data_IF_321782899656
#
_entry.id   IF_321782899656
#
_cell.length_a   1.000
_cell.length_b   1.000
_cell.length_c   1.000
_cell.angle_alpha   90.00
_cell.angle_beta   90.00
_cell.angle_gamma   90.00
#
_symmetry.space_group_name_H-M   'P 1'
#
loop_
_entity.id
_entity.type
_entity.pdbx_description
1 polymer ?
#
# COMPACT_ATOMS: atom_id res chain seq x y z
N UNK A 1 -28.75 65.72 -12.97
CA UNK A 1 -30.03 64.73 -13.76
C UNK A 1 -30.00 63.89 -13.07
N UNK A 2 -30.50 62.72 -12.29
CA UNK A 2 -31.13 61.54 -11.31
C UNK A 2 -30.30 60.49 -11.91
N UNK A 3 -29.62 59.57 -10.72
CA UNK A 3 -29.89 58.81 -10.49
C UNK A 3 -30.64 57.33 -10.98
N UNK A 4 -29.56 56.17 -10.44
CA UNK A 4 -30.41 54.80 -10.41
C UNK A 4 -29.49 53.50 -9.48
N UNK A 5 -28.98 53.74 -8.29
CA UNK A 5 -28.56 52.01 -7.95
C UNK A 5 -29.66 50.94 -8.62
N UNK A 6 -29.05 50.17 -8.84
CA UNK A 6 -30.15 48.88 -9.10
C UNK A 6 -29.89 47.62 -7.94
N UNK A 7 -29.71 47.77 -6.83
CA UNK A 7 -30.14 46.21 -6.08
C UNK A 7 -31.24 45.20 -6.33
N UNK A 8 -30.72 44.18 -7.06
CA UNK A 8 -31.64 43.25 -6.81
C UNK A 8 -31.62 42.04 -5.48
N UNK A 9 -32.41 42.50 -4.70
CA UNK A 9 -32.65 41.66 -3.90
C UNK A 9 -33.49 40.18 -4.39
N UNK A 10 -33.10 38.75 -3.98
CA UNK A 10 -34.00 37.82 -4.57
C UNK A 10 -34.10 37.00 -3.20
N UNK A 11 -35.46 37.42 -2.41
CA UNK A 11 -35.43 36.48 -1.51
C UNK A 11 -36.37 35.52 -1.74
N UNK A 12 -35.89 34.70 -0.34
CA UNK A 12 -36.67 33.33 0.51
C UNK A 12 -37.74 32.89 -0.86
N UNK A 13 -37.38 31.67 -1.10
CA UNK A 13 -38.42 30.80 -1.61
C UNK A 13 -37.95 29.30 -0.58
N UNK A 14 -39.09 29.01 0.02
CA UNK A 14 -39.71 28.31 1.12
C UNK A 14 -39.20 26.73 0.84
N UNK A 15 -39.60 26.07 1.88
CA UNK A 15 -39.59 24.79 1.74
C UNK A 15 -39.99 23.83 0.25
N UNK A 16 -39.40 22.73 -0.05
CA UNK A 16 -40.13 21.65 -0.75
C UNK A 16 -39.44 20.38 -0.06
N UNK A 17 -40.27 19.35 -0.45
CA UNK A 17 -40.96 18.37 0.73
C UNK A 17 -39.53 16.81 -0.38
N UNK A 18 -39.48 16.47 1.29
CA UNK A 18 -38.78 15.14 1.57
C UNK A 18 -39.43 14.18 0.66
N UNK A 19 -38.42 13.68 0.00
CA UNK A 19 -38.55 12.64 -1.22
C UNK A 19 -37.72 11.81 -0.60
N UNK A 20 -38.73 10.87 -0.66
CA UNK A 20 -38.67 9.54 -0.09
C UNK A 20 -37.60 8.58 -0.61
N UNK A 21 -36.08 8.00 -0.61
CA UNK A 21 -35.05 7.52 -0.51
C UNK A 21 -35.83 6.22 -0.19
N UNK A 22 -35.66 5.72 -1.55
CA UNK A 22 -36.21 3.94 -1.80
C UNK A 22 -35.11 2.94 -1.04
N UNK A 23 -35.31 2.45 -0.19
CA UNK A 23 -34.36 1.82 0.41
C UNK A 23 -34.48 0.35 -0.27
N UNK A 24 -33.31 -0.06 -0.20
CA UNK A 24 -32.67 -1.22 -1.21
C UNK A 24 -32.20 -2.35 -0.13
N UNK A 25 -33.17 -3.10 -0.18
CA UNK A 25 -33.26 -3.90 0.81
C UNK A 25 -32.05 -5.50 0.09
N UNK A 26 -30.84 -5.32 0.62
CA UNK A 26 -30.11 -6.41 -0.22
C UNK A 26 -30.35 -7.64 1.08
N UNK A 27 -31.55 -8.94 0.65
CA UNK A 27 -31.60 -9.81 1.39
C UNK A 27 -30.48 -10.85 1.03
N UNK A 28 -29.59 -11.16 1.84
CA UNK A 28 -28.21 -11.94 1.96
C UNK A 28 -29.34 -13.33 2.93
N UNK A 29 -29.42 -13.83 2.08
CA UNK A 29 -29.95 -15.41 2.66
C UNK A 29 -29.04 -16.29 3.63
N UNK A 30 -29.05 -16.59 4.74
CA UNK A 30 -28.65 -16.99 5.70
C UNK A 30 -28.80 -18.46 5.36
N UNK A 31 -27.88 -19.06 4.48
CA UNK A 31 -27.10 -20.33 4.41
C UNK A 31 -26.02 -20.73 4.29
N UNK A 32 -25.46 -20.86 4.90
CA UNK A 32 -23.87 -21.99 5.21
C UNK A 32 -22.76 -21.91 6.34
N UNK A 33 -23.52 -21.71 7.72
CA UNK A 33 -22.58 -22.25 8.59
C UNK A 33 -21.75 -23.70 8.66
N UNK A 34 -21.02 -24.37 8.48
CA UNK A 34 -20.25 -25.24 8.77
C UNK A 34 -19.60 -26.01 7.58
N UNK A 35 -18.52 -26.25 7.62
CA UNK A 35 -17.90 -27.03 8.15
C UNK A 35 -16.37 -26.38 7.50
N UNK A 36 -15.35 -27.75 8.50
CA UNK A 36 -13.94 -27.57 8.23
C UNK A 36 -12.99 -26.22 8.88
N UNK A 37 -13.21 -26.45 10.46
CA UNK A 37 -11.74 -26.33 11.33
C UNK A 37 -10.93 -27.42 10.90
N UNK A 38 -9.54 -27.27 11.58
CA UNK A 38 -8.51 -28.03 10.93
C UNK A 38 -7.81 -28.25 9.81
N UNK A 39 -6.96 -27.56 9.27
CA UNK A 39 -5.58 -28.57 8.62
C UNK A 39 -4.52 -27.17 8.55
N UNK A 40 -3.45 -27.47 9.42
CA UNK A 40 -2.25 -26.91 9.35
C UNK A 40 -2.11 -26.67 7.65
N UNK A 41 -1.95 -25.53 7.35
CA UNK A 41 -1.17 -25.29 6.16
C UNK A 41 0.20 -25.03 5.85
N UNK A 42 1.42 -26.42 4.91
CA UNK A 42 2.52 -26.54 4.84
C UNK A 42 2.71 -25.93 3.15
N UNK A 43 3.53 -25.11 2.96
CA UNK A 43 3.86 -24.47 1.98
C UNK A 43 3.97 -25.27 0.66
N UNK A 44 4.04 -26.11 0.52
CA UNK A 44 4.16 -27.29 -0.47
C UNK A 44 2.58 -27.78 -1.46
N UNK A 45 1.90 -27.52 -0.67
CA UNK A 45 0.76 -28.48 -1.52
C UNK A 45 -0.18 -27.40 -2.43
N UNK A 46 -0.12 -25.89 -2.53
CA UNK A 46 -0.48 -25.49 -3.54
C UNK A 46 -0.05 -25.22 -4.97
N UNK A 47 1.12 -25.85 -5.23
CA UNK A 47 1.67 -26.29 -6.58
C UNK A 47 1.28 -27.44 -7.40
N UNK A 48 0.78 -27.79 -6.86
CA UNK A 48 0.06 -29.33 -7.65
C UNK A 48 -1.12 -29.67 -8.19
N UNK A 49 -1.74 -28.27 -7.95
CA UNK A 49 -3.60 -27.99 -8.31
C UNK A 49 -4.03 -27.80 -9.88
N UNK A 50 -2.66 -26.94 -10.06
CA UNK A 50 -2.75 -26.18 -11.15
C UNK A 50 -2.09 -27.61 -12.61
N UNK A 51 -1.40 -28.27 -12.58
CA UNK A 51 -0.69 -29.29 -13.71
C UNK A 51 -1.34 -30.13 -13.90
N UNK A 52 -2.54 -30.44 -13.61
CA UNK A 52 -3.41 -31.66 -14.24
C UNK A 52 -4.79 -31.36 -14.41
N UNK A 53 -4.99 -30.62 -15.93
CA UNK A 53 -5.99 -30.54 -16.40
C UNK A 53 -5.52 -30.61 -17.85
N UNK A 54 -5.56 -32.01 -18.41
CA UNK A 54 -5.42 -32.13 -19.84
C UNK A 54 -6.49 -32.02 -20.80
N UNK A 55 -6.64 -31.26 -21.98
CA UNK A 55 -6.27 -31.61 -23.22
C UNK A 55 -6.28 -30.78 -24.40
N UNK A 56 -5.41 -30.52 -25.28
CA UNK A 56 -5.69 -29.91 -26.74
C UNK A 56 -6.16 -30.94 -27.64
N UNK A 57 -7.15 -30.36 -28.24
CA UNK A 57 -7.59 -31.36 -29.68
C UNK A 57 -6.92 -30.76 -30.85
N UNK A 58 -6.86 -31.61 -31.53
CA UNK A 58 -5.83 -31.47 -32.94
C UNK A 58 -7.00 -31.62 -33.97
N UNK A 59 -6.59 -30.62 -34.97
CA UNK A 59 -7.48 -30.54 -36.03
C UNK A 59 -6.93 -31.34 -37.19
N UNK A 60 -7.54 -32.16 -37.85
CA UNK A 60 -7.02 -33.27 -38.95
C UNK A 60 -7.77 -32.66 -40.61
N UNK A 61 -6.39 -32.16 -41.20
CA UNK A 61 -6.60 -31.91 -42.67
C UNK A 61 -6.00 -33.01 -43.54
N UNK A 62 -6.53 -32.97 -44.81
CA UNK A 62 -6.85 -34.17 -46.00
C UNK A 62 -5.73 -34.79 -46.72
N UNK A 63 -6.01 -35.68 -46.43
CA UNK A 63 -5.45 -36.79 -47.61
C UNK A 63 -5.44 -36.47 -49.12
N UNK A 64 -4.73 -35.92 -50.00
CA UNK A 64 -4.98 -36.25 -51.76
C UNK A 64 -4.00 -37.48 -51.65
N UNK A 65 -4.35 -38.03 -52.91
CA UNK A 65 -3.74 -38.45 -53.92
C UNK A 65 -3.13 -38.14 -54.63
N UNK A 66 -1.83 -38.45 -55.31
CA UNK A 66 -1.72 -38.35 -56.29
C UNK A 66 -0.37 -39.64 -56.98
N UNK A 67 -1.13 -40.36 -57.30
CA UNK A 67 -0.80 -42.10 -58.23
C UNK A 67 0.19 -41.77 -59.54
N UNK A 68 1.26 -41.74 -59.65
CA UNK A 68 2.12 -41.54 -60.73
C UNK A 68 3.04 -42.57 -60.81
N UNK A 69 3.08 -43.79 -61.61
CA UNK A 69 3.77 -44.77 -62.33
C UNK A 69 4.98 -44.03 -62.91
N UNK A 70 6.35 -44.22 -62.65
CA UNK A 70 7.19 -44.46 -63.19
C UNK A 70 8.15 -45.68 -62.92
N UNK A 71 8.10 -46.70 -63.99
CA UNK A 71 9.05 -47.85 -63.78
C UNK A 71 10.57 -47.57 -63.95
N UNK A 72 11.04 -48.28 -62.96
CA UNK A 72 13.03 -48.34 -63.82
C UNK A 72 14.15 -48.57 -62.98
N UNK A 73 14.10 -49.82 -62.55
CA UNK A 73 15.30 -50.74 -61.74
C UNK A 73 16.44 -50.54 -62.32
N UNK A 74 17.23 -50.19 -61.59
CA UNK A 74 18.48 -50.47 -61.91
C UNK A 74 19.24 -51.62 -60.33
N UNK A 75 19.42 -52.54 -61.17
CA UNK A 75 20.29 -53.48 -59.94
C UNK A 75 21.53 -52.56 -59.17
N UNK A 76 21.61 -52.75 -57.77
CA UNK A 76 23.00 -52.45 -57.26
C UNK A 76 23.60 -54.13 -56.55
N UNK A 77 24.99 -53.75 -56.44
CA UNK A 77 25.90 -55.30 -56.11
C UNK A 77 25.38 -55.52 -55.07
N UNK A 78 25.63 -56.73 -54.30
CA UNK A 78 25.42 -57.47 -53.36
C UNK A 78 26.70 -57.36 -52.80
N UNK A 79 27.11 -56.29 -51.69
CA UNK A 79 28.06 -56.48 -51.01
C UNK A 79 28.03 -57.78 -50.00
N UNK A 80 28.42 -58.65 -50.04
CA UNK A 80 28.66 -59.81 -48.67
C UNK A 80 29.30 -59.05 -47.91
N UNK A 81 28.45 -58.97 -46.62
CA UNK A 81 29.34 -58.59 -45.09
C UNK A 81 29.52 -60.19 -44.39
N UNK A 82 30.72 -59.94 -44.39
CA UNK A 82 30.76 -60.95 -43.58
C UNK A 82 30.44 -60.99 -42.00
N UNK A 83 29.70 -62.33 -41.39
CA UNK A 83 29.50 -61.88 -40.38
C UNK A 83 30.60 -62.61 -38.99
N UNK A 84 31.56 -61.70 -38.87
CA UNK A 84 31.72 -61.97 -37.57
C UNK A 84 31.27 -62.08 -36.20
N UNK A 85 31.20 -63.56 -35.59
CA UNK A 85 30.41 -64.07 -34.51
C UNK A 85 31.55 -63.00 -33.14
N UNK A 86 31.02 -61.74 -32.85
CA UNK A 86 31.89 -62.09 -31.56
C UNK A 86 31.01 -62.21 -30.62
N UNK A 87 31.40 -63.02 -29.56
CA UNK A 87 30.15 -63.54 -28.17
C UNK A 87 30.48 -61.75 -27.78
N UNK A 88 29.29 -62.06 -27.49
CA UNK A 88 28.40 -61.24 -26.38
C UNK A 88 28.56 -60.47 -25.32
N UNK A 89 29.32 -59.05 -25.63
CA UNK A 89 29.46 -58.36 -24.62
C UNK A 89 27.93 -58.09 -23.72
N UNK A 90 28.20 -58.06 -21.68
CA UNK A 90 27.69 -57.84 -21.50
C UNK A 90 26.46 -56.38 -21.57
N UNK A 91 25.31 -56.42 -21.38
CA UNK A 91 24.64 -55.12 -21.55
C UNK A 91 25.14 -54.12 -20.60
N UNK A 92 25.97 -53.13 -20.96
CA UNK A 92 26.39 -51.91 -19.58
C UNK A 92 25.10 -51.53 -19.08
N UNK A 93 25.16 -51.74 -18.02
CA UNK A 93 23.86 -51.11 -17.29
C UNK A 93 23.69 -49.55 -17.52
N UNK A 94 22.49 -49.40 -17.49
CA UNK A 94 22.01 -47.65 -17.76
C UNK A 94 21.93 -46.84 -16.32
N UNK A 95 23.36 -47.41 -15.60
CA UNK A 95 23.01 -46.33 -14.45
C UNK A 95 23.64 -44.59 -14.01
N UNK A 96 23.74 -44.52 -15.79
CA UNK A 96 24.43 -42.97 -15.89
C UNK A 96 23.49 -42.03 -16.37
N UNK A 97 22.92 -42.52 -16.76
CA UNK A 97 21.60 -41.13 -16.94
C UNK A 97 20.86 -40.96 -16.23
N UNK A 98 20.39 -41.80 -15.19
CA UNK A 98 19.26 -41.20 -13.64
C UNK A 98 20.20 -40.71 -12.56
N UNK A 99 21.46 -41.40 -12.18
CA UNK A 99 22.49 -40.60 -11.50
C UNK A 99 22.65 -39.15 -12.05
N UNK A 100 22.98 -38.31 -13.63
CA UNK A 100 23.12 -37.39 -13.83
C UNK A 100 21.93 -36.72 -13.67
N UNK A 101 21.04 -37.41 -13.86
CA UNK A 101 19.47 -36.20 -13.69
C UNK A 101 19.20 -35.76 -12.26
N UNK A 102 19.33 -36.92 -11.61
CA UNK A 102 19.76 -36.47 -9.99
C UNK A 102 20.45 -35.55 -9.67
N UNK A 103 21.74 -35.41 -10.12
CA UNK A 103 22.61 -34.55 -10.10
C UNK A 103 22.31 -33.67 -10.63
N UNK A 104 21.98 -33.49 -11.16
CA UNK A 104 21.31 -31.68 -12.28
C UNK A 104 20.38 -31.21 -11.45
N UNK A 105 19.52 -32.02 -11.40
CA UNK A 105 18.15 -31.63 -10.28
C UNK A 105 18.74 -30.92 -8.83
N UNK A 106 19.19 -31.64 -8.31
CA UNK A 106 19.79 -30.95 -7.14
C UNK A 106 20.72 -30.09 -7.26
N UNK A 107 21.31 -30.18 -7.91
CA UNK A 107 22.27 -28.43 -8.48
C UNK A 107 21.12 -27.77 -8.55
N UNK A 108 20.06 -27.61 -9.56
CA UNK A 108 18.64 -26.97 -9.99
C UNK A 108 18.28 -26.35 -8.28
N UNK A 109 17.97 -26.87 -7.80
CA UNK A 109 16.64 -26.95 -6.49
C UNK A 109 17.80 -25.93 -5.42
N UNK A 110 19.04 -26.30 -5.49
CA UNK A 110 20.07 -25.60 -4.87
C UNK A 110 20.46 -24.16 -5.18
N UNK A 111 20.49 -24.76 -6.64
CA UNK A 111 20.99 -22.61 -7.22
C UNK A 111 19.56 -22.12 -7.14
N UNK A 112 18.23 -22.49 -7.78
CA UNK A 112 17.01 -21.81 -7.50
C UNK A 112 16.78 -21.70 -5.59
N UNK A 113 17.22 -22.27 -4.69
CA UNK A 113 16.85 -21.80 -3.19
C UNK A 113 18.29 -20.86 -3.04
N UNK A 114 19.06 -20.77 -2.99
CA UNK A 114 20.14 -20.36 -2.62
C UNK A 114 20.03 -18.69 -3.57
N UNK A 115 19.18 -18.92 -4.60
CA UNK A 115 19.31 -17.48 -5.95
C UNK A 115 17.67 -16.66 -4.68
N UNK A 116 16.56 -17.65 -4.13
CA UNK A 116 15.71 -16.74 -3.59
C UNK A 116 16.36 -16.49 -2.33
N UNK A 117 16.90 -17.02 -1.44
CA UNK A 117 18.03 -16.96 -0.42
C UNK A 117 18.48 -15.53 -0.48
N UNK A 118 19.46 -15.40 -1.43
CA UNK A 118 20.56 -14.39 -1.99
C UNK A 118 19.56 -13.29 -1.95
N UNK A 119 18.59 -12.85 -3.18
CA UNK A 119 17.69 -12.13 -3.22
C UNK A 119 17.01 -11.90 -2.13
N UNK A 120 16.46 -12.55 -1.21
CA UNK A 120 15.59 -12.25 -0.36
C UNK A 120 16.61 -11.09 1.09
N UNK A 121 17.75 -12.25 1.32
CA UNK A 121 18.56 -11.22 2.01
C UNK A 121 19.41 -10.15 1.73
N UNK A 122 19.66 -10.11 0.00
CA UNK A 122 19.96 -8.59 -0.52
C UNK A 122 18.72 -7.24 -0.20
N UNK A 123 17.29 -7.90 -0.21
CA UNK A 123 16.26 -7.25 -0.67
C UNK A 123 16.21 -7.04 1.24
N UNK A 124 15.68 -7.82 2.35
CA UNK A 124 16.05 -7.48 3.71
C UNK A 124 16.67 -6.68 3.94
N UNK A 125 18.56 -7.12 3.77
CA UNK A 125 19.70 -6.35 4.00
C UNK A 125 19.48 -4.47 3.41
N UNK A 126 19.06 -4.07 2.36
CA UNK A 126 18.84 -3.12 2.16
C UNK A 126 17.73 -2.43 2.67
N UNK A 127 16.31 -3.14 3.75
CA UNK A 127 15.28 -2.36 4.01
C UNK A 127 16.13 -2.19 5.22
N UNK A 128 16.95 -3.22 5.77
CA UNK A 128 17.54 -3.34 7.93
C UNK A 128 18.34 -2.28 7.69
N UNK A 129 19.33 -2.27 6.51
CA UNK A 129 20.27 -1.30 7.05
C UNK A 129 21.11 0.23 6.97
N UNK A 130 19.50 0.67 6.63
CA UNK A 130 19.60 1.95 6.85
C UNK A 130 18.71 2.33 8.44
N UNK A 131 20.03 3.82 9.00
CA UNK A 131 19.27 3.28 9.93
C UNK A 131 18.00 4.54 9.81
N UNK A 132 17.12 4.31 10.61
CA UNK A 132 15.84 5.37 11.08
C UNK A 132 16.49 6.52 11.39
N UNK A 133 16.04 7.58 10.71
CA UNK A 133 16.64 8.86 11.13
C UNK A 133 15.74 9.46 12.58
N UNK A 134 16.28 10.49 13.29
CA UNK A 134 15.96 10.35 14.71
C UNK A 134 14.67 11.61 14.19
N UNK A 135 13.54 12.07 15.44
CA UNK A 135 12.69 13.40 15.84
C UNK A 135 13.41 14.49 15.27
N UNK A 136 14.60 14.63 15.65
CA UNK A 136 15.25 16.13 15.59
C UNK A 136 15.91 16.45 13.82
N UNK A 137 16.53 14.93 13.46
CA UNK A 137 17.22 15.12 12.06
C UNK A 137 16.29 14.91 10.77
N UNK A 138 14.68 14.48 11.37
CA UNK A 138 13.52 14.70 10.31
C UNK A 138 13.09 16.10 10.33
N UNK A 139 13.14 16.99 10.94
CA UNK A 139 12.95 17.97 11.46
C UNK A 139 13.94 19.16 10.08
N UNK A 140 14.97 18.57 10.31
CA UNK A 140 16.12 19.36 9.09
C UNK A 140 16.70 18.87 7.64
N UNK A 141 15.87 17.70 7.63
CA UNK A 141 16.15 17.08 6.51
C UNK A 141 15.10 17.68 4.79
N UNK A 142 14.25 18.37 5.38
CA UNK A 142 13.74 18.91 4.07
C UNK A 142 14.18 19.95 3.93
N UNK A 143 14.83 20.64 2.73
CA UNK A 143 15.03 20.96 1.64
C UNK A 143 13.73 21.74 1.04
N UNK A 144 13.52 23.23 1.09
CA UNK A 144 12.15 23.47 0.03
C UNK A 144 13.20 23.84 -1.69
N UNK A 145 12.48 23.60 -2.63
CA UNK A 145 12.84 23.57 -3.73
C UNK A 145 12.73 24.73 -4.77
N UNK A 146 11.76 25.48 -3.94
CA UNK A 146 11.31 26.77 -4.22
C UNK A 146 10.55 27.93 -3.23
N UNK A 147 10.66 29.27 -3.13
CA UNK A 147 9.97 29.82 -2.65
C UNK A 147 8.86 29.58 -1.64
N UNK A 148 7.72 29.22 -2.56
CA UNK A 148 6.72 29.11 -2.00
C UNK A 148 6.77 28.05 -1.45
N UNK A 149 7.60 27.05 -1.80
CA UNK A 149 7.76 25.84 -0.38
C UNK A 149 8.60 26.03 0.75
N UNK A 150 9.16 27.41 0.40
CA UNK A 150 9.94 27.37 1.71
C UNK A 150 8.95 28.43 2.64
N UNK A 151 8.38 29.38 2.21
CA UNK A 151 7.30 29.91 2.89
C UNK A 151 5.99 29.14 3.30
N UNK A 152 5.58 28.43 2.91
CA UNK A 152 4.50 26.88 3.33
C UNK A 152 5.37 26.42 4.45
N UNK A 153 6.27 25.94 4.67
CA UNK A 153 7.10 25.22 5.15
C UNK A 153 7.45 26.22 6.57
N UNK A 154 8.05 27.37 6.61
CA UNK A 154 7.86 28.19 7.54
C UNK A 154 6.70 29.21 8.32
N UNK A 155 5.43 28.91 7.37
CA UNK A 155 3.88 28.96 7.96
C UNK A 155 3.56 27.67 8.94
N UNK A 156 3.69 26.65 8.89
CA UNK A 156 3.82 25.64 9.14
C UNK A 156 4.54 25.71 10.67
N UNK A 157 5.78 25.85 10.32
CA UNK A 157 6.62 25.68 11.37
C UNK A 157 6.46 26.59 12.77
N UNK A 158 5.97 27.90 12.46
CA UNK A 158 6.20 29.36 13.10
C UNK A 158 4.73 29.49 13.26
N UNK A 159 3.49 28.68 12.94
CA UNK A 159 2.35 28.53 13.28
C UNK A 159 2.36 28.49 14.77
N UNK A 160 1.04 29.33 15.53
CA UNK A 160 1.19 29.54 17.34
C UNK A 160 0.42 27.97 17.30
N UNK A 161 -0.37 26.92 16.88
CA UNK A 161 -0.51 26.06 17.51
C UNK A 161 0.84 24.95 17.12
N UNK A 162 1.32 25.22 16.50
CA UNK A 162 2.54 24.14 16.34
C UNK A 162 3.69 24.67 17.48
N UNK A 163 3.73 25.90 17.79
CA UNK A 163 4.29 26.14 19.04
C UNK A 163 4.03 26.07 20.16
N UNK A 164 2.77 26.09 20.44
CA UNK A 164 1.70 25.41 21.45
C UNK A 164 2.27 24.06 21.85
N UNK A 165 2.25 23.33 21.00
CA UNK A 165 2.38 21.66 20.65
C UNK A 165 3.68 21.58 21.21
N UNK A 166 4.49 22.41 20.63
CA UNK A 166 6.34 22.57 20.74
C UNK A 166 6.19 22.78 22.40
N UNK A 167 5.72 23.74 22.91
CA UNK A 167 5.82 23.93 24.24
C UNK A 167 5.19 22.79 24.84
N UNK A 168 4.64 22.28 24.61
CA UNK A 168 4.17 20.73 25.74
C UNK A 168 4.48 19.60 25.63
N UNK A 169 5.51 19.12 26.80
CA UNK A 169 6.34 18.71 27.24
C UNK A 169 5.75 17.08 26.89
N UNK A 170 4.77 16.17 26.71
CA UNK A 170 4.04 15.42 26.45
C UNK A 170 3.82 14.98 25.02
N UNK A 171 4.33 16.04 24.38
CA UNK A 171 4.23 16.00 22.84
C UNK A 171 5.76 15.72 21.96
N UNK A 172 5.67 15.34 20.87
CA UNK A 172 7.31 15.02 20.49
C UNK A 172 6.97 15.12 19.04
N UNK A 173 7.45 16.32 18.23
CA UNK A 173 7.67 16.53 17.26
C UNK A 173 8.86 16.18 16.01
N UNK A 174 8.11 15.84 14.48
CA UNK A 174 8.95 14.99 14.06
C UNK A 174 8.29 15.33 12.19
N UNK A 175 9.00 15.06 11.60
CA UNK A 175 8.62 14.95 10.29
C UNK A 175 8.48 13.06 9.73
N UNK A 176 7.29 12.92 9.84
CA UNK A 176 7.31 11.08 9.02
C UNK A 176 7.52 10.78 7.90
N UNK A 177 7.52 11.46 7.11
CA UNK A 177 8.07 10.94 5.65
C UNK A 177 9.76 11.11 5.38
N UNK A 178 10.45 11.34 6.50
CA UNK A 178 12.03 11.99 6.36
C UNK A 178 12.06 10.96 7.22
N UNK A 179 11.79 9.99 7.85
CA UNK A 179 11.92 8.55 8.43
C UNK A 179 11.80 7.41 8.00
N UNK A 180 10.90 7.59 6.41
CA UNK A 180 10.81 6.35 5.11
C UNK A 180 12.16 6.71 4.51
N UNK A 181 12.98 5.46 4.10
CA UNK A 181 14.25 5.75 3.01
C UNK A 181 14.40 6.10 1.93
N UNK A 182 14.89 7.24 1.26
CA UNK A 182 14.49 7.46 0.20
C UNK A 182 14.13 6.67 -0.89
N UNK A 183 14.96 5.81 -1.21
CA UNK A 183 14.34 4.91 -2.06
C UNK A 183 12.62 4.24 -2.29
N UNK A 184 12.42 4.06 -1.27
CA UNK A 184 11.14 3.85 -0.83
C UNK A 184 10.33 4.74 -0.66
N UNK A 185 10.74 6.37 -0.41
CA UNK A 185 9.59 7.21 -0.10
C UNK A 185 8.96 7.66 -1.40
N UNK A 186 9.49 7.23 -2.81
CA UNK A 186 9.15 7.40 -3.93
C UNK A 186 7.64 6.42 -4.54
N UNK A 187 7.75 5.39 -3.40
CA UNK A 187 6.77 4.96 -3.69
C UNK A 187 5.55 4.16 -2.48
N UNK A 188 5.57 5.66 -1.58
CA UNK A 188 4.85 6.04 -0.90
C UNK A 188 3.74 6.38 -0.88
N UNK A 189 2.43 6.74 -0.69
CA UNK A 189 1.00 7.31 -1.88
C UNK A 189 1.30 9.13 -1.17
N UNK A 190 1.56 9.00 0.40
CA UNK A 190 1.58 10.59 1.01
C UNK A 190 2.65 11.38 0.62
N UNK A 191 3.49 10.56 1.03
CA UNK A 191 5.27 10.47 1.25
C UNK A 191 5.92 10.88 0.18
N UNK A 192 5.43 10.45 -1.19
CA UNK A 192 5.98 10.14 -2.82
C UNK A 192 4.92 10.87 -3.40
N UNK A 193 3.91 9.66 -4.38
CA UNK A 193 3.24 9.93 -5.09
C UNK A 193 2.35 11.44 -4.96
N UNK A 194 1.69 11.78 -4.29
CA UNK A 194 0.77 12.99 -3.93
C UNK A 194 2.06 14.29 -3.21
N UNK A 195 3.39 13.78 -2.75
CA UNK A 195 4.09 14.90 -2.64
C UNK A 195 4.68 16.24 -3.38
N UNK A 196 5.16 17.20 -3.08
CA UNK A 196 5.18 18.01 -4.37
C UNK A 196 4.19 19.45 -4.38
N UNK A 197 4.95 20.42 -5.31
CA UNK A 197 4.08 21.23 -5.99
C UNK A 197 2.54 21.27 -6.54
N UNK A 198 2.01 21.99 -6.22
CA UNK A 198 0.55 21.66 -6.14
C UNK A 198 -0.38 20.65 -5.21
N UNK A 199 0.23 19.66 -4.61
CA UNK A 199 0.21 18.55 -4.23
C UNK A 199 -0.10 18.76 -2.30
N UNK A 200 0.79 17.90 -1.78
CA UNK A 200 0.97 17.84 -0.26
C UNK A 200 2.48 18.59 -0.64
N UNK A 201 2.13 20.08 -0.53
CA UNK A 201 3.61 20.92 -0.92
C UNK A 201 4.77 20.62 0.23
N UNK A 202 4.93 20.58 0.88
CA UNK A 202 5.68 20.20 2.14
C UNK A 202 5.61 19.05 2.82
N UNK A 203 6.61 18.16 3.16
CA UNK A 203 6.51 17.37 4.24
C UNK A 203 5.44 17.71 5.91
N UNK A 204 4.94 16.82 6.34
CA UNK A 204 3.51 17.37 7.39
C UNK A 204 4.32 17.72 8.34
N UNK A 205 4.57 18.90 9.52
CA UNK A 205 4.79 18.38 10.72
C UNK A 205 3.88 17.67 11.74
N UNK A 206 4.35 16.44 12.40
CA UNK A 206 3.64 15.68 12.99
C UNK A 206 3.84 15.80 14.66
N UNK A 207 2.72 16.07 15.45
CA UNK A 207 3.18 16.13 17.02
C UNK A 207 2.52 14.85 17.50
N UNK A 208 3.18 14.14 17.66
CA UNK A 208 2.32 13.01 18.68
C UNK A 208 2.63 12.55 20.14
N UNK A 209 1.51 13.12 21.00
CA UNK A 209 1.27 12.65 22.37
C UNK A 209 1.84 11.63 22.90
N UNK A 210 2.14 11.36 23.61
CA UNK A 210 2.54 9.87 24.62
C UNK A 210 1.84 9.03 24.53
N UNK A 211 2.33 7.31 24.37
CA UNK A 211 1.49 6.34 24.28
C UNK A 211 0.52 6.60 23.47
N UNK A 212 0.35 7.22 22.27
CA UNK A 212 -0.45 7.21 21.26
C UNK A 212 -1.98 7.61 21.20
N UNK A 213 -1.86 8.35 22.67
CA UNK A 213 -3.06 9.21 23.16
C UNK A 213 -3.73 10.06 22.52
N UNK A 214 -2.94 10.72 21.78
CA UNK A 214 -3.30 11.94 20.75
C UNK A 214 -2.36 12.37 19.71
N UNK A 215 -2.64 12.57 18.33
CA UNK A 215 -1.77 13.55 17.40
C UNK A 215 -2.41 14.62 16.86
N UNK A 216 -1.57 15.46 16.18
CA UNK A 216 -1.83 16.40 15.67
C UNK A 216 -0.74 16.52 14.31
N UNK A 217 -1.73 16.53 12.86
CA UNK A 217 -0.86 16.31 11.74
C UNK A 217 -0.98 18.09 11.38
N UNK A 218 -0.22 19.34 11.17
CA UNK A 218 0.21 20.39 10.31
C UNK A 218 0.26 20.49 8.73
N UNK A 219 0.02 20.44 8.08
CA UNK A 219 0.15 20.42 6.56
C UNK A 219 -0.98 21.77 5.77
N UNK A 220 -0.32 21.80 4.92
CA UNK A 220 -0.97 22.37 3.09
C UNK A 220 -1.19 22.04 2.16
N UNK A 221 -2.24 21.96 1.50
CA UNK A 221 -2.98 20.95 0.48
C UNK A 221 -2.86 22.05 -0.64
N UNK A 222 -2.23 21.79 -1.69
CA UNK A 222 -3.03 22.38 -2.97
C UNK A 222 -3.71 21.51 -4.02
N UNK A 223 -3.67 22.40 -5.35
CA UNK A 223 -4.78 22.45 -6.08
C UNK A 223 -4.48 21.15 -7.06
N UNK A 224 -3.36 20.79 -6.59
CA UNK A 224 -3.57 19.43 -8.09
C UNK A 224 -4.35 18.43 -7.35
N UNK A 225 -4.25 18.49 -5.80
CA UNK A 225 -5.06 17.15 -5.25
C UNK A 225 -6.71 17.55 -4.97
N UNK A 226 -7.56 18.07 -5.80
CA UNK A 226 -8.53 18.87 -5.86
C UNK A 226 -9.42 17.60 -6.11
N UNK A 227 -10.78 16.88 -6.52
CA UNK A 227 -11.51 16.32 -7.31
C UNK A 227 -12.46 17.25 -7.77
N UNK A 228 -12.73 18.45 -7.46
CA UNK A 228 -13.51 20.17 -8.20
C UNK A 228 -12.81 20.89 -8.15
N UNK A 229 -13.37 21.42 -9.00
CA UNK A 229 -12.02 23.46 -9.70
C UNK A 229 -11.89 23.65 -7.45
N UNK A 230 -10.67 24.20 -7.40
CA UNK A 230 -10.69 24.73 -6.56
C UNK A 230 -10.60 24.05 -4.87
N UNK A 231 -11.73 22.84 -4.76
CA UNK A 231 -11.91 21.72 -3.54
C UNK A 231 -10.93 20.19 -3.92
N UNK A 232 -10.29 20.42 -2.66
CA UNK A 232 -9.53 19.20 -2.47
C UNK A 232 -10.38 18.07 -2.32
N UNK A 233 -9.87 16.90 -3.02
CA UNK A 233 -10.71 16.14 -3.25
C UNK A 233 -11.29 15.10 -2.05
N UNK A 234 -12.24 14.11 -1.52
CA UNK A 234 -12.53 14.07 -0.31
C UNK A 234 -11.99 12.73 -0.65
N UNK A 235 -11.43 11.90 -0.99
CA UNK A 235 -10.91 10.78 -1.43
C UNK A 235 -9.55 11.12 -0.45
N UNK A 236 -8.67 11.99 -0.83
CA UNK A 236 -7.12 12.73 -0.21
C UNK A 236 -7.30 13.17 1.46
N UNK A 237 -8.50 13.72 1.99
CA UNK A 237 -9.08 13.30 3.24
C UNK A 237 -9.35 12.69 3.89
N UNK A 238 -9.98 11.11 3.41
CA UNK A 238 -9.91 10.35 3.76
C UNK A 238 -8.44 9.42 4.05
N UNK A 239 -7.99 9.39 3.01
CA UNK A 239 -6.67 9.44 2.99
C UNK A 239 -5.50 9.67 3.99
N UNK A 240 -5.53 11.06 4.53
CA UNK A 240 -4.89 11.92 5.21
C UNK A 240 -5.49 10.92 6.64
N UNK A 241 -7.01 11.05 7.32
CA UNK A 241 -7.49 10.81 8.26
C UNK A 241 -6.60 8.95 8.65
N UNK A 242 -6.71 8.18 7.72
CA UNK A 242 -6.68 7.07 7.32
C UNK A 242 -5.07 6.60 8.10
N UNK A 243 -4.14 7.38 7.37
CA UNK A 243 -2.70 7.29 7.73
C UNK A 243 -2.68 7.84 9.16
N UNK A 244 -3.17 9.40 9.50
CA UNK A 244 -3.45 10.11 10.57
C UNK A 244 -3.28 9.05 11.53
N UNK A 245 -5.04 8.93 11.81
CA UNK A 245 -5.22 8.17 12.75
C UNK A 245 -4.65 6.72 13.12
N UNK A 246 -4.47 6.40 11.88
CA UNK A 246 -3.32 5.04 12.80
C UNK A 246 -1.77 5.20 13.00
N UNK A 247 -1.37 6.19 12.67
CA UNK A 247 -0.50 6.43 13.36
C UNK A 247 -0.23 7.35 14.79
N UNK A 248 -1.75 7.59 15.30
CA UNK A 248 -1.52 7.97 16.25
C UNK A 248 -1.72 7.21 17.11
N UNK A 249 -2.63 5.91 17.09
CA UNK A 249 -2.53 4.71 17.65
C UNK A 249 -2.00 3.67 17.74
N UNK A 250 -0.09 3.73 17.05
CA UNK A 250 0.25 2.41 17.36
C UNK A 250 1.03 2.76 18.43
N UNK A 251 2.16 3.83 18.83
CA UNK A 251 2.59 3.43 20.43
C UNK A 251 1.14 3.07 21.47
N UNK A 252 -0.03 3.08 21.02
CA UNK A 252 -0.87 2.42 21.82
C UNK A 252 -1.19 0.80 22.05
N UNK A 253 -0.64 0.18 20.78
CA UNK A 253 -0.65 -1.32 20.23
C UNK A 253 0.50 -2.07 20.89
N UNK A 254 -0.05 -3.52 21.39
CA UNK A 254 1.46 -4.06 22.08
C UNK A 254 2.99 -4.01 21.04
N UNK A 255 2.36 -4.33 20.00
CA UNK A 255 3.34 -4.55 18.43
C UNK A 255 3.80 -3.39 18.14
N UNK A 256 2.78 -2.13 18.43
CA UNK A 256 3.26 -0.65 17.64
C UNK A 256 2.75 -0.65 16.18
N UNK A 257 2.14 -1.71 15.37
CA UNK A 257 1.27 -1.60 14.47
C UNK A 257 -0.09 -2.24 14.15
N UNK A 258 -0.24 -1.54 13.37
CA UNK A 258 -1.66 -1.65 13.03
C UNK A 258 -2.13 -1.72 11.75
N UNK A 259 -3.83 -2.12 11.38
CA UNK A 259 -4.17 -2.22 9.93
C UNK A 259 -5.45 -1.61 9.86
N UNK A 260 -5.99 -1.06 9.14
CA UNK A 260 -7.32 -0.11 9.31
C UNK A 260 -8.48 -1.34 8.82
N UNK A 261 -9.28 -1.80 9.72
CA UNK A 261 -10.41 -2.85 9.85
C UNK A 261 -11.85 -1.93 9.67
N UNK A 262 -12.02 -0.72 9.83
CA UNK A 262 -12.96 0.49 9.47
C UNK A 262 -12.68 1.47 9.96
N UNK A 263 -13.08 2.57 8.79
CA UNK A 263 -12.81 3.86 8.83
C UNK A 263 -14.45 4.30 8.15
N UNK A 264 -15.11 5.47 8.67
CA UNK A 264 -16.19 5.90 9.04
C UNK A 264 -15.80 7.75 9.09
N UNK A 265 -16.28 8.24 7.75
CA UNK A 265 -16.34 9.59 7.56
C UNK A 265 -17.37 10.26 7.32
N UNK A 266 -17.18 11.47 7.91
CA UNK A 266 -18.50 12.49 7.60
C UNK A 266 -17.73 13.53 7.26
N UNK A 267 -17.72 14.04 5.66
CA UNK A 267 -17.68 15.51 5.29
C UNK A 267 -18.60 16.38 5.71
N UNK A 268 -18.40 17.39 6.22
CA UNK A 268 -18.42 18.50 7.18
C UNK A 268 -19.31 19.78 6.55
N UNK A 269 -17.66 20.16 6.10
CA UNK A 269 -17.42 21.25 4.50
C UNK A 269 -16.80 21.26 3.75
N UNK A 270 -16.89 22.09 2.50
CA UNK A 270 -15.78 21.57 1.54
C UNK A 270 -14.38 22.18 1.78
N UNK A 271 -13.06 21.61 1.70
CA UNK A 271 -12.27 21.82 1.95
C UNK A 271 -11.50 22.30 0.47
N UNK A 272 -11.20 23.55 0.28
CA UNK A 272 -10.98 24.44 -0.21
C UNK A 272 -9.40 23.95 -0.71
N UNK A 273 -8.94 24.10 -1.78
CA UNK A 273 -7.19 24.08 -1.92
C UNK A 273 -6.63 25.41 -1.48
N UNK A 274 -5.14 25.29 -1.50
CA UNK A 274 -4.14 26.28 -1.43
C UNK A 274 -4.50 26.85 0.06
N UNK A 275 -5.15 26.18 0.91
CA UNK A 275 -4.73 26.02 2.42
C UNK A 275 -3.86 25.36 3.64
N UNK A 276 -4.11 25.75 4.51
CA UNK A 276 -3.54 24.87 5.86
C UNK A 276 -4.38 24.62 6.33
N UNK A 277 -4.19 23.15 6.97
CA UNK A 277 -5.19 22.54 7.75
C UNK A 277 -4.63 21.65 8.84
N UNK A 278 -4.75 21.95 10.26
CA UNK A 278 -4.53 20.27 11.02
C UNK A 278 -5.68 19.24 10.94
N UNK A 279 -4.79 17.95 10.94
CA UNK A 279 -5.20 16.46 11.31
C UNK A 279 -4.87 16.14 12.52
N UNK A 280 -6.55 16.40 13.27
CA UNK A 280 -6.10 15.92 15.06
C UNK A 280 -6.71 14.54 14.75
N UNK A 281 -6.20 13.91 15.83
CA UNK A 281 -6.29 12.42 16.19
C UNK A 281 -6.85 11.52 17.54
N UNK A 282 -7.39 10.98 18.09
CA UNK A 282 -7.41 10.53 19.60
C UNK A 282 -7.56 9.17 19.41
N UNK A 283 -6.64 8.51 20.40
CA UNK A 283 -7.10 7.11 20.45
C UNK A 283 -7.87 6.83 21.98
N UNK A 284 -9.24 7.05 21.16
CA UNK A 284 -10.37 6.60 22.37
C UNK A 284 -10.42 5.40 23.06
N UNK A 285 -10.37 4.38 22.55
CA UNK A 285 -10.27 3.14 23.04
C UNK A 285 -8.90 1.87 22.90
N UNK A 286 -8.50 1.26 23.40
CA UNK A 286 -7.39 0.22 23.18
C UNK A 286 -8.05 -1.24 23.78
N UNK A 287 -8.23 -1.80 23.57
CA UNK A 287 -8.68 -3.16 23.72
C UNK A 287 -8.11 -4.88 22.67
N UNK A 288 -6.80 -4.90 23.72
CA UNK A 288 -5.82 -6.24 23.20
C UNK A 288 -5.48 -5.50 22.13
N UNK A 289 -6.03 -6.24 20.63
CA UNK A 289 -5.26 -6.07 19.60
C UNK A 289 -5.92 -4.75 18.65
N UNK A 290 -7.37 -4.11 19.08
CA UNK A 290 -7.78 -2.98 18.52
C UNK A 290 -8.15 -1.66 19.62
N UNK A 291 -7.82 -0.83 18.54
CA UNK A 291 -7.96 0.35 18.44
C UNK A 291 -9.09 0.54 18.05
N UNK A 292 -9.78 2.32 18.71
CA UNK A 292 -10.64 2.71 18.60
C UNK A 292 -10.12 4.13 18.10
N UNK A 293 -10.23 5.22 17.00
CA UNK A 293 -9.55 6.17 17.03
C UNK A 293 -10.34 7.37 16.55
N UNK A 294 -10.83 8.44 16.94
CA UNK A 294 -11.66 9.56 16.62
C UNK A 294 -10.79 10.54 15.67
N UNK A 295 -11.11 10.79 14.68
CA UNK A 295 -10.10 12.00 13.54
C UNK A 295 -11.01 13.24 13.01
N UNK A 296 -10.37 14.16 12.82
CA UNK A 296 -10.79 15.25 12.28
C UNK A 296 -9.61 15.95 11.29
N UNK A 297 -10.25 16.21 10.62
CA UNK A 297 -9.56 17.40 9.68
C UNK A 297 -9.69 18.99 9.57
N UNK A 298 -8.96 20.01 9.86
CA UNK A 298 -9.83 21.33 10.55
C UNK A 298 -9.06 22.33 9.68
N UNK A 299 -9.83 23.60 9.64
CA UNK A 299 -8.60 24.49 8.85
C UNK A 299 -7.83 25.03 9.65
N UNK A 300 -6.21 25.71 9.52
CA UNK A 300 -5.69 26.12 10.40
C UNK A 300 -5.21 27.49 9.87
N UNK A 301 -6.16 28.42 10.52
CA UNK A 301 -5.91 29.93 10.04
C UNK A 301 -4.83 30.38 10.40
N UNK A 302 -4.08 32.02 9.81
CA UNK A 302 -2.66 32.40 10.49
C UNK A 302 -3.33 33.37 10.54
N UNK A 303 -4.66 34.24 10.55
CA UNK A 303 -5.57 35.65 10.60
C UNK A 303 -5.80 35.49 12.09
N UNK A 304 -6.00 34.76 13.06
CA UNK A 304 -6.43 33.97 14.34
C UNK A 304 -7.63 33.81 14.09
N UNK A 305 -8.61 33.69 13.08
CA UNK A 305 -10.01 33.04 12.84
C UNK A 305 -10.28 31.41 13.93
N UNK A 306 -11.45 31.62 13.82
CA UNK A 306 -11.82 29.88 14.51
C UNK A 306 -11.40 28.80 13.50
N UNK A 307 -10.52 28.10 14.04
CA UNK A 307 -10.52 26.37 12.78
C UNK A 307 -11.77 26.36 12.32
N UNK A 308 -12.49 25.64 11.47
CA UNK A 308 -13.60 25.09 10.62
C UNK A 308 -13.04 23.69 10.79
N UNK A 309 -13.94 22.89 11.04
CA UNK A 309 -14.01 21.13 11.28
C UNK A 309 -14.39 20.61 9.50
N UNK A 310 -13.96 20.56 8.75
CA UNK A 310 -13.76 19.85 7.04
C UNK A 310 -14.06 18.90 7.43
N UNK A 311 -13.86 17.68 7.79
CA UNK A 311 -14.13 16.46 8.01
C UNK A 311 -14.13 15.33 9.90
N UNK A 312 -14.82 14.32 9.75
CA UNK A 312 -14.80 14.02 11.16
C UNK A 312 -14.78 12.63 10.47
N UNK A 313 -14.48 12.10 11.71
CA UNK A 313 -13.92 10.14 10.98
C UNK A 313 -13.55 9.46 12.70
N UNK A 314 -14.41 8.26 12.27
CA UNK A 314 -14.01 6.96 13.46
C UNK A 314 -13.27 5.70 12.80
N UNK A 315 -12.81 5.10 13.46
CA UNK A 315 -11.98 4.17 12.80
C UNK A 315 -11.59 3.17 13.60
N UNK A 316 -11.60 1.92 13.17
CA UNK A 316 -11.56 0.71 13.98
C UNK A 316 -9.61 0.39 13.05
N UNK A 317 -8.58 0.30 14.09
CA UNK A 317 -7.52 -0.27 13.53
C UNK A 317 -7.14 -1.98 14.76
N UNK A 318 -6.59 -2.83 14.28
CA UNK A 318 -6.46 -3.82 14.35
C UNK A 318 -4.57 -4.31 14.21
N UNK A 319 -4.14 -4.36 15.36
CA UNK A 319 -2.80 -5.56 15.16
C UNK A 319 -3.09 -6.70 14.40
N UNK A 320 -2.37 -6.56 13.27
CA UNK A 320 -2.66 -8.54 12.96
C UNK A 320 -1.88 -9.60 13.79
N UNK A 321 -2.44 -10.81 13.93
CA UNK A 321 -2.32 -11.89 14.68
C UNK A 321 -0.27 -12.22 14.62
N UNK A 322 0.44 -11.93 13.60
CA UNK A 322 1.52 -12.34 12.81
C UNK A 322 2.61 -11.27 13.52
N UNK A 323 1.93 -10.09 13.84
CA UNK A 323 2.86 -8.62 13.93
C UNK A 323 3.73 -9.63 14.93
N UNK A 324 3.58 -10.28 16.58
CA UNK A 324 4.73 -10.43 16.96
C UNK A 324 5.79 -11.61 16.45
N UNK A 325 5.64 -12.21 15.35
CA UNK A 325 6.65 -13.20 14.79
C UNK A 325 7.28 -12.35 13.68
N UNK A 326 6.81 -11.76 13.04
CA UNK A 326 7.21 -11.06 11.84
C UNK A 326 8.00 -9.83 12.18
N UNK A 327 8.08 -9.00 13.05
CA UNK A 327 8.77 -7.80 13.66
C UNK A 327 10.25 -8.03 14.02
N UNK A 328 11.47 -8.41 12.91
CA UNK A 328 12.71 -7.66 13.87
C UNK A 328 12.71 -6.79 14.51
N UNK A 329 13.45 -6.66 15.94
CA UNK A 329 13.02 -5.28 16.85
C UNK A 329 13.69 -4.16 16.47
N UNK A 330 14.10 -3.96 15.13
CA UNK A 330 14.42 -2.86 14.64
C UNK A 330 13.93 -2.30 13.77
N UNK A 331 13.15 -2.84 12.86
CA UNK A 331 12.19 -1.93 12.06
C UNK A 331 10.82 -0.88 12.40
N UNK A 332 10.63 -0.91 13.62
CA UNK A 332 9.68 0.34 14.42
C UNK A 332 10.59 0.97 15.22
N UNK A 333 9.93 2.37 14.86
CA UNK A 333 9.40 3.55 14.91
C UNK A 333 9.81 3.48 16.92
N UNK A 334 11.31 3.75 17.13
CA UNK A 334 11.76 3.97 18.31
C UNK A 334 11.79 5.40 18.72
N UNK A 335 10.17 6.47 19.25
CA UNK A 335 10.57 7.10 19.51
C UNK A 335 11.11 7.23 20.92
N UNK A 336 12.35 7.57 20.99
CA UNK A 336 13.49 7.90 21.82
C UNK A 336 13.44 9.05 21.70
#
# INVERSE_FOLDING_TARGET
MKIADSTTEYSSCRSLPSRKYAEVKYNLNHSFVSTLSSLSFSPVSFFYSIMFRLKPSFPSLPRSRLYRSFSGAPKRPQYKTYFSENPSAPPRPPRRLISRFLGFSAIAFFAFGAGLSFQSFRTLNRIMAAPIPTNEETLSAYQAPDSLSAQIDETLRTHAEAEALRANPDFTEARPHHKIPETLRARSLTAGTLAGPGKIVVPPYVFSERDGKSMVSLMYLGSDVCGHPGIVHGGLLATLLDEGMARCCFPALPNKVAVTANLNIDYRAPAMADQYVALRAETVKVEGRKAWVEGRIETLPTDGSAPMVLVESKALFIEPRQAAVSISPKVIWNSH
#
